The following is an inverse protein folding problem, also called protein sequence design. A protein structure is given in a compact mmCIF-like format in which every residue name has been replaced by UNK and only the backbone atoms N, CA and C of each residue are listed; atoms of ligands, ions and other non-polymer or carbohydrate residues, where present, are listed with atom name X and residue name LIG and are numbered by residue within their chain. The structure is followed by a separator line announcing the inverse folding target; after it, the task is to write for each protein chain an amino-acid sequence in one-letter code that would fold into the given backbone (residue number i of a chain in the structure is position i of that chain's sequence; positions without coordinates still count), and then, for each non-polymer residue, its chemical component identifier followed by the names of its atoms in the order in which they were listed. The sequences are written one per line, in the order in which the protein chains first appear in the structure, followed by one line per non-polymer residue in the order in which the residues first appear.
data_IF_971616809027
#
_entry.id   IF_971616809027
#
_cell.length_a   1.000
_cell.length_b   1.000
_cell.length_c   1.000
_cell.angle_alpha   90.00
_cell.angle_beta   90.00
_cell.angle_gamma   90.00
#
_symmetry.space_group_name_H-M   'P 1'
#
loop_
_entity.id
_entity.type
_entity.pdbx_description
1 polymer ?
#
# COMPACT_ATOMS: atom_id res chain seq x y z
N UNK A 1 -22.27 -8.67 -19.90
CA UNK A 1 -21.10 -7.99 -19.47
C UNK A 1 -19.94 -8.29 -18.93
N UNK A 2 -20.08 -10.08 -20.00
CA UNK A 2 -18.30 -10.77 -20.06
C UNK A 2 -18.07 -10.45 -21.77
N UNK A 3 -17.09 -10.16 -21.98
CA UNK A 3 -16.28 -9.65 -23.03
C UNK A 3 -15.29 -10.15 -22.94
N UNK A 4 -14.18 -10.21 -24.23
CA UNK A 4 -12.92 -10.71 -24.59
C UNK A 4 -12.62 -9.24 -25.03
N UNK A 5 -13.01 -8.30 -25.46
CA UNK A 5 -12.60 -7.12 -25.96
C UNK A 5 -12.18 -6.12 -24.47
N UNK A 6 -11.16 -5.96 -24.37
CA UNK A 6 -10.61 -5.31 -23.05
C UNK A 6 -10.77 -4.09 -23.08
N UNK A 7 -11.02 -3.13 -24.39
CA UNK A 7 -11.69 -1.97 -23.88
C UNK A 7 -12.84 -1.67 -23.82
N UNK A 8 -13.81 -2.61 -24.38
CA UNK A 8 -15.04 -2.43 -23.99
C UNK A 8 -15.55 -3.09 -22.44
N UNK A 9 -14.47 -3.86 -21.72
CA UNK A 9 -14.15 -4.40 -20.38
C UNK A 9 -14.17 -2.86 -19.39
N UNK A 10 -12.96 -2.29 -19.88
CA UNK A 10 -12.56 -1.01 -19.01
C UNK A 10 -13.76 -0.11 -19.38
N UNK A 11 -14.49 -0.29 -20.08
CA UNK A 11 -15.99 1.39 -20.33
C UNK A 11 -16.85 0.80 -19.58
N UNK A 12 -17.13 -0.70 -19.28
CA UNK A 12 -17.92 -1.34 -18.36
C UNK A 12 -17.81 -1.26 -16.78
N UNK A 13 -16.42 -1.78 -16.80
CA UNK A 13 -16.11 -1.26 -15.11
C UNK A 13 -16.09 0.09 -14.90
N UNK A 14 -15.37 1.06 -15.68
CA UNK A 14 -16.21 2.42 -15.19
C UNK A 14 -17.08 2.62 -15.13
N UNK A 15 -18.63 2.44 -15.46
CA UNK A 15 -19.90 2.31 -15.45
C UNK A 15 -20.21 1.79 -14.39
N UNK A 16 -19.87 0.40 -14.36
CA UNK A 16 -20.09 0.12 -12.87
C UNK A 16 -19.73 0.83 -11.59
N UNK A 17 -18.36 1.56 -11.42
CA UNK A 17 -17.51 2.18 -10.89
C UNK A 17 -18.67 3.36 -10.05
N UNK A 18 -19.11 4.14 -11.37
CA UNK A 18 -19.61 5.44 -11.13
C UNK A 18 -20.88 4.70 -10.24
N UNK A 19 -21.54 4.02 -11.13
CA UNK A 19 -23.22 3.47 -11.06
C UNK A 19 -23.88 2.96 -9.87
N UNK A 20 -22.86 1.98 -9.24
CA UNK A 20 -22.87 0.82 -8.05
C UNK A 20 -23.44 1.10 -6.79
N UNK A 21 -23.53 2.69 -6.45
CA UNK A 21 -23.87 2.85 -5.65
C UNK A 21 -25.52 3.80 -6.06
N UNK A 22 -25.96 4.48 -7.10
CA UNK A 22 -27.05 4.26 -7.34
C UNK A 22 -27.84 3.21 -7.42
N UNK A 23 -27.64 1.96 -7.80
CA UNK A 23 -27.57 0.38 -8.27
C UNK A 23 -27.20 -0.53 -8.15
N UNK A 24 -27.13 -0.70 -6.89
CA UNK A 24 -26.34 -1.81 -5.92
C UNK A 24 -26.82 -3.41 -6.49
N UNK A 25 -27.69 -3.70 -7.11
CA UNK A 25 -28.29 -4.81 -7.75
C UNK A 25 -27.66 -5.24 -9.02
N UNK A 26 -27.55 -4.08 -9.89
CA UNK A 26 -26.80 -4.58 -10.92
C UNK A 26 -25.38 -4.62 -10.76
N UNK A 27 -24.84 -4.04 -10.13
CA UNK A 27 -23.29 -4.35 -9.36
C UNK A 27 -23.26 -5.48 -9.11
N UNK A 28 -24.08 -6.32 -8.21
CA UNK A 28 -24.25 -7.60 -7.26
C UNK A 28 -23.94 -8.40 -8.82
N UNK A 29 -24.99 -8.03 -10.26
CA UNK A 29 -24.69 -9.09 -11.08
C UNK A 29 -23.76 -8.81 -11.74
N UNK A 30 -22.50 -8.36 -11.37
CA UNK A 30 -20.99 -7.95 -12.08
C UNK A 30 -20.60 -8.96 -11.02
N UNK A 31 -20.22 -9.64 -10.15
CA UNK A 31 -19.70 -9.90 -8.95
C UNK A 31 -19.17 -11.19 -9.64
N UNK A 32 -19.57 -11.99 -10.30
CA UNK A 32 -19.36 -13.23 -10.53
C UNK A 32 -18.05 -13.43 -12.30
N UNK A 33 -18.67 -11.84 -12.81
CA UNK A 33 -17.90 -11.63 -13.85
C UNK A 33 -16.50 -11.38 -13.40
N UNK A 34 -16.45 -10.45 -11.88
CA UNK A 34 -15.36 -9.84 -11.53
C UNK A 34 -14.33 -10.43 -11.31
N UNK A 35 -14.98 -11.98 -10.45
CA UNK A 35 -14.30 -13.23 -9.40
C UNK A 35 -13.38 -13.78 -10.89
N UNK A 36 -14.35 -14.16 -12.32
CA UNK A 36 -13.64 -14.73 -13.04
C UNK A 36 -12.25 -13.71 -13.39
N UNK A 37 -13.06 -12.92 -13.86
CA UNK A 37 -11.89 -11.92 -14.02
C UNK A 37 -10.58 -11.74 -13.66
N UNK A 38 -10.50 -11.75 -12.33
CA UNK A 38 -9.38 -12.11 -11.18
C UNK A 38 -8.87 -12.85 -11.96
N UNK A 39 -9.28 -14.08 -12.32
CA UNK A 39 -8.18 -15.37 -12.51
C UNK A 39 -7.77 -15.49 -14.12
N UNK A 40 -8.24 -14.48 -14.74
CA UNK A 40 -7.59 -14.61 -16.62
C UNK A 40 -6.08 -14.50 -16.48
N UNK A 41 -5.70 -14.98 -18.00
CA UNK A 41 -4.58 -15.80 -18.05
C UNK A 41 -3.06 -13.95 -17.81
N UNK A 42 -4.41 -12.92 -18.62
CA UNK A 42 -3.35 -11.51 -19.01
C UNK A 42 -3.62 -11.22 -17.38
N UNK A 43 -2.54 -10.34 -16.60
CA UNK A 43 -2.19 -10.16 -15.53
C UNK A 43 -2.90 -8.23 -15.56
N UNK A 44 -3.35 -7.61 -16.57
CA UNK A 44 -3.70 -6.25 -16.92
C UNK A 44 -5.47 -6.31 -16.12
N UNK A 45 -5.86 -7.61 -16.78
CA UNK A 45 -7.25 -8.11 -16.55
C UNK A 45 -7.84 -8.22 -15.13
N UNK A 46 -6.50 -9.48 -14.49
CA UNK A 46 -6.72 -9.54 -13.36
C UNK A 46 -6.93 -8.28 -12.03
N UNK A 47 -5.39 -7.33 -12.08
CA UNK A 47 -5.71 -6.20 -11.91
C UNK A 47 -6.42 -5.41 -11.86
N UNK A 48 -6.98 -5.16 -13.53
CA UNK A 48 -8.16 -3.96 -13.24
C UNK A 48 -8.97 -4.52 -12.56
N UNK A 49 -9.79 -5.81 -12.46
CA UNK A 49 -10.74 -6.57 -11.76
C UNK A 49 -10.94 -5.98 -10.32
N UNK A 50 -9.41 -6.82 -9.59
CA UNK A 50 -9.38 -6.30 -8.06
C UNK A 50 -9.36 -4.77 -7.88
N UNK A 51 -8.62 -3.78 -8.58
CA UNK A 51 -9.05 -2.28 -8.49
C UNK A 51 -10.35 -1.76 -8.68
N UNK A 52 -11.02 -2.71 -9.81
CA UNK A 52 -12.34 -2.13 -9.74
C UNK A 52 -13.34 -2.60 -8.71
N UNK A 53 -13.40 -3.52 -8.42
CA UNK A 53 -13.71 -4.36 -6.75
C UNK A 53 -13.73 -3.47 -5.75
N UNK A 54 -12.54 -2.75 -5.39
CA UNK A 54 -12.07 -2.33 -4.32
C UNK A 54 -12.33 -0.68 -3.96
N UNK A 55 -13.13 -0.25 -5.32
CA UNK A 55 -13.60 0.54 -5.35
C UNK A 55 -15.30 1.01 -5.41
N UNK A 56 -15.86 -0.63 -5.69
CA UNK A 56 -17.17 -0.43 -5.41
C UNK A 56 -17.64 -0.40 -4.13
N UNK A 57 -17.82 1.07 -3.25
CA UNK A 57 -18.44 0.69 -1.84
C UNK A 57 -20.03 0.13 -2.13
N UNK A 58 -19.94 -1.22 -2.28
CA UNK A 58 -21.27 -1.84 -1.84
C UNK A 58 -21.02 -2.91 -0.68
N UNK A 59 -21.11 -2.67 0.38
CA UNK A 59 -20.88 -4.23 1.73
C UNK A 59 -20.77 -5.10 0.85
N UNK A 60 -21.89 -5.43 0.37
CA UNK A 60 -22.43 -7.17 -0.05
C UNK A 60 -20.67 -7.46 -1.24
N UNK A 61 -20.00 -6.63 -1.83
CA UNK A 61 -19.62 -6.55 -2.59
C UNK A 61 -17.82 -7.18 -1.84
N UNK A 62 -17.86 -6.40 -1.17
CA UNK A 62 -16.30 -6.32 -0.33
C UNK A 62 -16.29 -7.67 0.04
N UNK A 63 -17.76 -8.67 0.72
CA UNK A 63 -17.04 -9.99 1.07
C UNK A 63 -17.15 -11.21 0.15
N UNK A 64 -17.12 -10.74 -1.40
CA UNK A 64 -16.93 -11.43 -2.93
C UNK A 64 -15.40 -11.16 -3.16
N UNK A 65 -14.91 -9.80 -2.26
CA UNK A 65 -13.53 -9.55 -2.88
C UNK A 65 -12.73 -10.13 -2.33
N UNK A 66 -12.91 -10.84 -1.03
CA UNK A 66 -11.69 -11.31 -0.05
C UNK A 66 -11.41 -12.24 -0.79
N UNK A 67 -11.38 -13.12 -0.94
CA UNK A 67 -11.10 -14.36 -1.65
C UNK A 67 -10.40 -14.14 -3.01
N UNK A 68 -10.69 -13.40 -4.04
CA UNK A 68 -9.83 -12.36 -5.37
C UNK A 68 -9.05 -12.30 -4.58
N UNK A 69 -8.76 -11.17 -4.10
CA UNK A 69 -8.00 -10.91 -3.23
C UNK A 69 -6.85 -10.93 -2.68
N UNK A 70 -7.37 -12.23 -2.09
CA UNK A 70 -6.09 -13.08 -1.36
C UNK A 70 -5.21 -13.60 -2.32
N UNK A 71 -5.63 -14.38 -3.48
CA UNK A 71 -4.85 -14.61 -4.70
C UNK A 71 -4.43 -13.61 -5.35
N UNK A 72 -4.91 -12.64 -5.70
CA UNK A 72 -3.59 -11.36 -6.18
C UNK A 72 -2.53 -10.88 -5.59
N UNK A 73 -3.04 -11.16 -4.16
CA UNK A 73 -1.68 -10.88 -3.04
C UNK A 73 -0.38 -11.52 -3.59
N UNK A 74 -0.46 -12.69 -3.69
CA UNK A 74 0.33 -14.01 -3.88
C UNK A 74 0.43 -14.75 -5.76
N UNK A 75 0.05 -13.48 -6.36
CA UNK A 75 0.11 -13.07 -7.71
C UNK A 75 1.37 -13.28 -8.83
N UNK A 76 1.59 -14.14 -9.51
CA UNK A 76 3.51 -14.21 -10.19
C UNK A 76 3.18 -13.02 -10.73
N UNK A 77 2.68 -12.29 -10.57
CA UNK A 77 2.84 -11.09 -11.67
C UNK A 77 2.70 -9.54 -10.35
N UNK A 78 4.24 -9.11 -10.49
CA UNK A 78 4.37 -7.69 -9.45
C UNK A 78 3.23 -6.68 -9.86
N UNK A 79 2.54 -6.48 -11.28
CA UNK A 79 1.90 -5.11 -11.16
C UNK A 79 0.32 -5.87 -10.20
N UNK A 80 -0.06 -7.18 -10.79
CA UNK A 80 -1.51 -7.79 -9.75
C UNK A 80 -0.96 -7.47 -8.41
N UNK A 81 -0.09 -7.86 -7.51
CA UNK A 81 0.81 -7.93 -5.89
C UNK A 81 0.19 -6.23 -5.83
N UNK A 82 1.20 -5.32 -6.40
CA UNK A 82 1.20 -4.39 -6.21
C UNK A 82 -0.48 -3.37 -6.16
N UNK A 83 -1.38 -4.22 -6.97
CA UNK A 83 -2.29 -3.50 -6.82
C UNK A 83 -3.87 -3.97 -5.89
N UNK A 84 -3.43 -5.54 -5.72
CA UNK A 84 -4.19 -5.88 -4.62
C UNK A 84 -3.22 -5.27 -3.37
N UNK A 85 -2.44 -4.87 -2.99
CA UNK A 85 -1.73 -4.43 -2.18
C UNK A 85 -2.56 -2.88 -1.39
N UNK A 86 -2.90 -2.07 -2.84
CA UNK A 86 -3.07 -1.13 -2.61
C UNK A 86 -4.94 -1.32 -2.75
N UNK A 87 -5.39 -2.21 -2.68
CA UNK A 87 -7.19 -2.66 -2.73
C UNK A 87 -6.94 -2.68 -1.37
N UNK A 88 -6.57 -3.70 -0.63
CA UNK A 88 -6.23 -3.85 0.97
C UNK A 88 -6.51 -2.79 1.62
N UNK A 89 -5.93 -1.25 1.49
CA UNK A 89 -6.18 -0.46 2.57
C UNK A 89 -7.63 0.33 2.25
N UNK A 90 -8.34 -0.09 0.48
CA UNK A 90 -8.86 0.73 0.11
C UNK A 90 -10.43 -0.12 0.80
N UNK A 91 -10.28 -1.43 0.89
CA UNK A 91 -11.09 -2.29 1.88
C UNK A 91 -11.29 -1.64 3.53
N UNK A 92 -9.90 -1.62 4.03
CA UNK A 92 -9.56 -1.80 5.31
C UNK A 92 -10.36 0.25 5.18
N UNK A 93 -10.70 0.92 4.31
CA UNK A 93 -11.61 2.19 4.72
C UNK A 93 -12.68 1.93 4.38
N UNK A 94 -13.34 0.52 3.92
CA UNK A 94 -14.51 0.38 3.94
C UNK A 94 -14.84 -0.54 5.15
N UNK A 95 -14.25 -1.65 5.77
CA UNK A 95 -14.68 -2.61 6.62
C UNK A 95 -13.38 -2.91 7.05
N UNK A 96 -12.80 -2.15 8.13
CA UNK A 96 -11.52 -2.39 8.99
C UNK A 96 -11.80 -3.68 9.70
N UNK A 97 -12.64 -4.48 10.67
CA UNK A 97 -12.77 -5.83 10.56
C UNK A 97 -12.66 -6.97 10.18
N UNK A 98 -13.08 -6.58 8.64
CA UNK A 98 -12.96 -7.85 7.37
C UNK A 98 -11.87 -7.85 7.23
N UNK A 99 -10.94 -6.71 7.50
CA UNK A 99 -9.20 -6.64 6.66
C UNK A 99 -8.71 -7.45 8.02
N UNK A 100 -9.05 -7.14 9.47
CA UNK A 100 -8.33 -7.74 10.82
C UNK A 100 -8.61 -9.53 10.83
N UNK A 101 -9.91 -9.46 10.37
CA UNK A 101 -10.60 -11.37 10.78
C UNK A 101 -9.97 -12.16 9.49
N UNK A 102 -10.10 -11.68 8.38
CA UNK A 102 -9.34 -12.20 6.69
C UNK A 102 -7.95 -12.18 7.18
N UNK A 103 -7.18 -11.30 7.97
CA UNK A 103 -5.94 -11.53 8.50
C UNK A 103 -4.85 -11.02 7.13
N UNK A 104 -5.36 -10.33 6.43
CA UNK A 104 -4.59 -9.06 5.46
C UNK A 104 -3.58 -8.06 5.56
N UNK A 105 -3.88 -7.68 7.00
CA UNK A 105 -2.30 -7.01 6.95
C UNK A 105 -1.30 -8.11 7.47
N UNK A 106 -1.19 -9.26 7.86
CA UNK A 106 -0.08 -10.11 7.70
C UNK A 106 0.41 -10.03 6.54
N UNK A 107 -0.65 -10.50 5.25
CA UNK A 107 -0.04 -10.60 3.95
C UNK A 107 0.46 -9.13 3.50
N UNK A 108 0.01 -8.15 3.91
CA UNK A 108 0.59 -6.87 3.05
C UNK A 108 1.75 -7.13 4.18
N UNK A 109 2.15 -7.18 4.85
CA UNK A 109 3.83 -7.32 5.93
C UNK A 109 4.44 -8.18 4.87
N UNK A 110 3.80 -9.40 4.92
CA UNK A 110 4.92 -10.31 3.74
C UNK A 110 5.04 -9.30 2.43
N UNK A 111 4.13 -8.78 2.27
CA UNK A 111 4.86 -8.22 0.58
C UNK A 111 5.83 -7.29 0.86
N UNK A 112 6.26 -6.96 2.15
CA UNK A 112 7.49 -6.04 2.46
C UNK A 112 8.49 -6.69 2.28
N UNK A 113 8.64 -8.15 1.87
CA UNK A 113 9.80 -8.69 1.52
C UNK A 113 9.91 -8.85 0.19
N UNK A 114 8.72 -9.01 -0.70
CA UNK A 114 8.90 -8.91 -2.07
C UNK A 114 9.77 -8.93 -2.46
N UNK A 115 10.41 -9.42 -3.96
CA UNK A 115 11.28 -9.37 -4.63
C UNK A 115 11.22 -8.13 -5.62
N UNK A 116 10.22 -7.35 -5.88
CA UNK A 116 10.20 -6.17 -6.61
C UNK A 116 9.67 -4.65 -5.69
N UNK A 117 10.73 -3.73 -5.81
CA UNK A 117 10.65 -2.58 -5.14
C UNK A 117 9.09 -1.75 -5.18
N UNK A 118 8.55 -1.77 -6.18
CA UNK A 118 6.93 -1.28 -6.23
C UNK A 118 5.91 -1.96 -5.74
N UNK A 119 5.98 -2.88 -5.15
CA UNK A 119 5.28 -4.17 -5.08
C UNK A 119 5.55 -3.78 -2.98
N UNK A 120 7.14 -3.85 -3.15
CA UNK A 120 7.07 -2.95 -1.62
C UNK A 120 6.54 -1.75 -1.10
N UNK A 121 7.01 -0.81 -2.39
CA UNK A 121 5.73 0.90 -1.75
C UNK A 121 5.04 0.48 -1.84
N UNK A 122 4.27 -0.31 -2.53
CA UNK A 122 2.59 -0.20 -2.46
C UNK A 122 2.26 -0.91 -1.05
N UNK A 123 2.88 -1.42 -0.25
CA UNK A 123 2.56 -2.47 0.74
C UNK A 123 2.95 -1.09 1.79
N UNK A 124 3.94 -0.78 1.56
CA UNK A 124 4.12 -0.12 2.55
C UNK A 124 3.20 0.93 3.02
N UNK A 125 2.90 1.82 1.25
CA UNK A 125 1.67 3.02 1.69
C UNK A 125 0.60 2.50 2.74
N UNK A 126 0.55 1.42 1.60
CA UNK A 126 -0.67 0.53 2.33
C UNK A 126 -0.88 0.80 4.10
N UNK A 127 0.16 -0.13 4.55
CA UNK A 127 0.16 -0.21 5.79
C UNK A 127 0.40 0.81 6.53
N UNK A 128 1.05 1.79 6.02
CA UNK A 128 1.11 3.60 6.93
C UNK A 128 -0.58 3.83 6.89
N UNK A 129 -1.01 3.65 5.92
CA UNK A 129 -2.45 4.36 5.59
C UNK A 129 -3.14 3.57 6.98
N UNK A 130 -3.12 2.43 6.69
CA UNK A 130 -3.91 1.48 8.19
C UNK A 130 -3.17 1.81 9.28
N UNK A 131 -2.39 2.02 9.15
CA UNK A 131 -1.29 2.33 10.67
C UNK A 131 -2.15 3.98 11.34
N UNK A 132 -2.21 4.40 10.45
CA UNK A 132 -2.80 6.18 10.85
C UNK A 132 -4.16 5.78 11.50
N UNK A 133 -5.25 4.95 11.25
CA UNK A 133 -6.56 4.80 11.20
C UNK A 133 -6.43 4.08 12.84
N UNK A 134 -5.39 2.98 12.89
CA UNK A 134 -5.55 2.27 13.75
C UNK A 134 -3.92 1.64 14.09
N UNK A 135 -2.87 1.80 14.81
CA UNK A 135 -1.72 1.22 14.77
C UNK A 135 -2.05 -0.14 15.07
N UNK A 136 -1.78 -1.22 13.72
CA UNK A 136 -2.11 -2.11 14.37
C UNK A 136 -0.14 -3.42 14.03
N UNK A 137 0.54 -2.23 13.32
CA UNK A 137 2.38 -2.78 13.05
C UNK A 137 3.01 -1.73 13.43
N UNK A 138 3.86 -2.39 14.03
CA UNK A 138 4.74 -1.65 14.71
C UNK A 138 6.41 -1.47 13.35
N UNK A 139 6.89 -0.19 13.22
CA UNK A 139 7.84 -0.49 12.03
C UNK A 139 8.81 -0.70 12.71
N UNK A 140 9.69 -2.10 12.69
CA UNK A 140 10.75 -2.07 13.68
C UNK A 140 12.34 -1.85 12.66
N UNK A 141 13.15 -1.80 13.03
CA UNK A 141 14.41 -1.60 12.77
C UNK A 141 14.93 -2.70 11.39
N UNK A 142 14.29 -4.01 11.13
CA UNK A 142 14.64 -4.75 10.29
C UNK A 142 13.64 -4.40 8.79
N UNK A 143 12.30 -4.10 9.49
CA UNK A 143 11.66 -3.39 8.16
C UNK A 143 12.21 -2.26 7.52
N UNK A 144 12.78 -1.16 8.29
CA UNK A 144 13.40 -0.01 8.18
C UNK A 144 14.31 -0.29 7.23
N UNK A 145 15.47 -1.06 7.55
CA UNK A 145 16.42 -1.78 6.64
C UNK A 145 16.06 -2.16 5.37
N UNK A 146 14.80 -2.98 5.23
CA UNK A 146 14.12 -3.48 4.15
C UNK A 146 14.35 -2.33 2.99
N UNK A 147 13.42 -1.27 3.66
CA UNK A 147 12.72 -0.01 3.08
C UNK A 147 13.69 1.09 2.43
N UNK A 148 14.91 1.17 3.21
CA UNK A 148 15.89 1.95 2.54
C UNK A 148 16.71 0.93 1.84
N UNK A 149 16.46 -0.14 1.70
CA UNK A 149 17.23 -1.01 0.42
C UNK A 149 16.27 -1.07 -0.57
N UNK A 150 15.16 -0.96 -0.79
CA UNK A 150 14.01 -0.94 -2.00
C UNK A 150 13.77 0.78 -2.50
N UNK A 151 14.50 1.62 -1.44
CA UNK A 151 14.21 3.14 -1.54
C UNK A 151 14.99 3.49 -3.29
N UNK A 152 16.41 2.64 -3.19
CA UNK A 152 17.49 3.06 -4.19
C UNK A 152 16.91 2.17 -5.69
N UNK A 153 15.70 1.20 -5.96
CA UNK A 153 15.38 0.97 -6.75
C UNK A 153 13.43 1.10 -7.18
N UNK A 154 13.33 1.95 -6.10
CA UNK A 154 12.44 2.55 -6.40
C UNK A 154 11.93 3.54 -7.13
N UNK A 155 10.81 3.47 -8.32
CA UNK A 155 10.05 5.23 -8.59
C UNK A 155 10.10 6.22 -7.60
N UNK A 156 9.99 7.29 -7.92
CA UNK A 156 9.85 8.54 -7.39
C UNK A 156 8.63 8.29 -6.43
N UNK A 157 7.43 8.28 -6.72
CA UNK A 157 6.58 8.22 -5.78
C UNK A 157 6.36 7.04 -5.00
N UNK A 158 7.20 5.90 -4.86
CA UNK A 158 7.56 4.67 -4.05
C UNK A 158 8.23 5.34 -3.77
N UNK A 159 9.75 6.19 -3.83
CA UNK A 159 10.06 7.11 -2.62
C UNK A 159 9.84 7.87 -1.74
N UNK A 160 8.61 8.66 -2.43
CA UNK A 160 7.78 9.06 -1.34
C UNK A 160 7.24 8.35 -0.49
N UNK A 161 6.73 7.48 -0.65
CA UNK A 161 5.94 6.67 0.44
C UNK A 161 6.67 5.95 0.96
N UNK A 162 7.81 5.32 0.98
CA UNK A 162 8.69 4.84 1.69
C UNK A 162 9.14 5.72 2.48
N UNK A 163 9.44 7.24 1.98
CA UNK A 163 10.13 7.88 3.44
C UNK A 163 9.12 8.41 3.90
N UNK A 164 7.95 8.63 3.36
CA UNK A 164 6.79 8.95 4.58
C UNK A 164 6.83 8.19 5.62
N UNK A 165 6.74 6.73 5.44
CA UNK A 165 6.47 5.91 6.44
C UNK A 165 7.71 5.96 7.17
N UNK A 166 8.84 6.17 6.99
CA UNK A 166 9.84 6.53 7.77
C UNK A 166 9.69 7.60 8.53
N UNK A 167 8.78 8.86 8.24
CA UNK A 167 8.99 9.82 9.04
C UNK A 167 8.17 9.64 10.38
N UNK A 168 7.28 8.32 10.20
CA UNK A 168 6.95 7.94 11.81
C UNK A 168 7.67 7.30 12.50
N UNK A 169 8.73 6.75 11.89
CA UNK A 169 9.65 5.75 12.83
C UNK A 169 10.41 6.49 13.69
N UNK A 170 10.58 5.93 14.79
CA UNK A 170 11.24 6.81 16.05
C UNK A 170 12.72 5.45 16.15
N UNK A 171 13.95 5.79 15.66
CA UNK A 171 15.72 4.93 15.80
C UNK A 171 15.44 4.80 17.53
N UNK A 172 16.13 4.00 17.20
CA UNK A 172 16.51 2.81 18.81
C UNK A 172 17.71 4.06 19.69
N UNK A 173 18.64 3.69 18.76
CA UNK A 173 19.72 4.66 18.70
C UNK A 173 20.22 5.98 17.60
N UNK A 174 21.52 6.70 18.79
CA UNK A 174 22.43 8.04 17.60
C UNK A 174 22.55 7.45 16.15
N UNK A 175 23.00 5.81 16.03
CA UNK A 175 24.02 5.50 15.49
C UNK A 175 23.02 4.42 14.30
N UNK A 176 21.93 4.47 14.74
CA UNK A 176 20.45 4.38 13.57
C UNK A 176 20.12 5.27 13.06
N UNK A 177 19.92 6.34 13.67
CA UNK A 177 19.45 7.52 13.05
C UNK A 177 20.54 8.16 12.42
N UNK A 178 22.03 8.57 12.46
CA UNK A 178 22.92 8.79 11.46
C UNK A 178 22.89 7.72 10.17
N UNK A 179 22.80 6.35 10.12
CA UNK A 179 23.03 5.39 9.34
C UNK A 179 21.64 5.70 7.91
N UNK A 180 20.69 5.92 8.75
CA UNK A 180 19.08 5.98 7.90
C UNK A 180 19.41 7.93 7.25
N UNK A 181 20.13 8.94 7.98
CA UNK A 181 20.16 10.36 7.34
C UNK A 181 21.10 9.66 6.40
N UNK A 182 22.20 9.16 6.68
CA UNK A 182 23.39 8.80 5.51
C UNK A 182 22.42 8.13 4.21
N UNK A 183 22.11 7.36 4.56
CA UNK A 183 21.29 6.70 3.14
C UNK A 183 20.27 7.35 2.78
N UNK A 184 19.65 8.45 2.77
CA UNK A 184 18.27 8.85 2.75
C UNK A 184 19.15 10.37 2.06
N UNK A 185 20.68 10.99 2.31
CA UNK A 185 20.73 12.21 2.00
C UNK A 185 20.96 12.38 0.79
N UNK A 186 21.01 11.31 -0.36
CA UNK A 186 21.26 11.39 -1.70
C UNK A 186 20.39 11.76 -2.30
N UNK A 187 19.05 11.87 -1.93
CA UNK A 187 17.94 12.21 -1.95
C UNK A 187 17.09 13.48 -2.17
N UNK A 188 17.61 14.46 -1.65
CA UNK A 188 17.99 15.86 -1.46
C UNK A 188 18.14 16.56 -2.75
N UNK A 189 18.88 15.54 -3.56
CA UNK A 189 18.93 16.31 -4.80
C UNK A 189 18.71 15.44 -5.76
N UNK A 190 17.33 15.13 -5.59
CA UNK A 190 16.17 14.80 -6.44
C UNK A 190 15.72 15.82 -7.69
N UNK A 191 15.41 15.17 -8.37
CA UNK A 191 14.40 16.64 -9.41
C UNK A 191 13.31 16.39 -8.50
N UNK A 192 12.43 15.40 -8.29
CA UNK A 192 11.17 15.66 -7.94
C UNK A 192 10.73 16.28 -6.60
N UNK A 193 10.10 17.35 -6.38
CA UNK A 193 10.60 17.97 -5.42
C UNK A 193 9.24 17.21 -4.00
N UNK A 194 8.85 16.51 -4.42
CA UNK A 194 8.05 15.72 -3.17
C UNK A 194 8.67 14.35 -2.78
N UNK A 195 10.11 14.17 -3.58
CA UNK A 195 10.95 13.09 -2.90
C UNK A 195 11.92 14.44 -2.02
N UNK A 196 12.07 15.51 -2.51
CA UNK A 196 12.98 16.06 -1.18
C UNK A 196 12.13 16.55 -0.57
N UNK A 197 11.09 17.32 -0.04
CA UNK A 197 10.49 17.40 0.70
C UNK A 197 10.16 16.17 1.88
N UNK A 198 9.83 15.18 1.17
CA UNK A 198 9.48 13.99 1.74
C UNK A 198 10.84 13.59 2.96
N UNK A 199 12.23 14.03 2.48
CA UNK A 199 13.48 13.73 2.59
C UNK A 199 13.48 14.58 3.85
N UNK A 200 13.39 15.88 3.57
CA UNK A 200 13.55 16.60 4.89
C UNK A 200 12.40 16.51 6.02
N UNK A 201 11.77 16.10 5.36
CA UNK A 201 10.76 15.72 6.89
C UNK A 201 10.96 14.88 7.86
N UNK A 202 11.81 13.63 6.88
CA UNK A 202 11.97 12.33 7.57
C UNK A 202 13.45 13.09 8.74
N UNK A 203 14.43 13.95 7.63
CA UNK A 203 15.71 14.18 8.84
C UNK A 203 15.20 14.97 9.69
N UNK A 204 14.81 15.83 9.36
CA UNK A 204 13.94 16.97 11.03
C UNK A 204 13.35 16.08 11.81
N UNK A 205 12.60 15.54 11.78
CA UNK A 205 11.96 14.26 12.99
C UNK A 205 13.56 13.28 13.32
N UNK A 206 13.84 13.19 12.80
CA UNK A 206 15.05 11.88 13.09
C UNK A 206 15.68 12.88 13.75
N UNK A 207 16.55 13.72 13.43
CA UNK A 207 17.27 15.04 14.13
C UNK A 207 16.55 15.60 15.34
N UNK A 208 15.84 15.38 15.50
CA UNK A 208 15.05 15.83 16.95
C UNK A 208 15.16 14.78 18.09
N UNK A 209 15.26 13.54 17.28
CA UNK A 209 15.27 12.26 18.64
C UNK A 209 16.89 12.72 19.72
N UNK A 210 17.63 13.47 19.49
CA UNK A 210 18.93 13.55 20.67
C UNK A 210 18.55 14.54 21.90
N UNK A 211 17.60 15.47 20.60
CA UNK A 211 16.87 16.70 21.81
C UNK A 211 15.81 16.18 22.84
N UNK A 212 14.72 15.55 22.02
CA UNK A 212 13.75 15.02 23.41
C UNK A 212 14.40 14.14 24.10
N UNK A 213 15.31 13.47 23.74
CA UNK A 213 16.25 12.40 25.04
C UNK A 213 16.68 13.51 26.42
N UNK A 214 17.18 15.05 26.22
CA UNK A 214 18.13 15.68 27.01
C UNK A 214 17.30 15.49 27.88
N UNK A 215 16.27 16.32 27.23
CA UNK A 215 14.80 16.77 27.88
C UNK A 215 14.36 15.44 29.09
N UNK A 216 14.23 14.74 28.49
CA UNK A 216 13.79 13.70 29.42
C UNK A 216 14.44 12.74 30.40
N UNK A 217 15.88 13.03 30.19
CA UNK A 217 16.96 12.58 30.86
C UNK A 217 17.36 13.21 32.21
N UNK A 218 16.72 14.60 31.67
CA UNK A 218 17.28 16.18 32.36
C UNK A 218 16.16 16.08 33.48
N UNK A 219 15.28 15.33 33.97
CA UNK A 219 13.59 15.36 34.89
C UNK A 219 14.10 14.33 35.83
N UNK A 220 15.29 13.30 36.07
CA UNK A 220 15.40 12.63 37.13
C UNK A 220 16.75 13.55 37.94
#
# INVERSE_FOLDING_TARGET
MQTDNVELKKLVYLYLMNYAKSQPDLAIMAVNTFVKDCEDTNPLIRALAVRTMGCIRVEKITEYLCEPLRKCMKDEDPYVRKTAAVCVAKLHDMNPKLVEEQGFVELLNDLLSDANPMVVANAVAALTEINEQRPLIEVNSQMVNKLLTALNECTEWGQVFILDALAGYRPRDEREAQNICERISPRLAHANAAVVLSTVKVSGNISSFPYDRKEKSGLQ
#
